data_IF_405650622687
#
_entry.id   IF_405650622687
#
_cell.length_a   1.000
_cell.length_b   1.000
_cell.length_c   1.000
_cell.angle_alpha   90.00
_cell.angle_beta   90.00
_cell.angle_gamma   90.00
#
_symmetry.space_group_name_H-M   'P 1'
#
loop_
_entity.id
_entity.type
_entity.pdbx_description
1 polymer ?
#
# COMPACT_ATOMS: atom_id res chain seq x y z
N UNK A 1 -2.28 -31.17 4.12
CA UNK A 1 -2.16 -30.98 5.29
C UNK A 1 -3.19 -29.88 6.28
N UNK A 2 -3.10 -30.57 7.78
CA UNK A 2 -3.99 -30.40 8.74
C UNK A 2 -3.43 -29.52 9.04
N UNK A 3 -4.69 -28.68 9.42
CA UNK A 3 -4.58 -27.51 10.10
C UNK A 3 -5.11 -27.94 11.79
N UNK A 4 -4.83 -27.68 12.98
CA UNK A 4 -5.82 -27.62 13.84
C UNK A 4 -5.56 -26.31 14.49
N UNK A 5 -5.03 -25.37 14.65
CA UNK A 5 -4.93 -24.15 15.13
C UNK A 5 -4.82 -22.88 13.99
N UNK A 6 -5.92 -21.94 13.94
CA UNK A 6 -6.06 -20.64 13.56
C UNK A 6 -5.70 -19.55 14.35
N UNK A 7 -4.56 -18.26 14.62
CA UNK A 7 -4.36 -17.44 15.27
C UNK A 7 -4.77 -16.56 14.87
N UNK A 8 -5.57 -15.88 14.89
CA UNK A 8 -6.50 -14.24 14.55
C UNK A 8 -5.50 -13.04 15.21
N UNK A 9 -4.48 -12.18 14.98
CA UNK A 9 -3.91 -11.18 15.55
C UNK A 9 -4.57 -9.69 15.24
N UNK A 10 -5.41 -10.43 14.01
CA UNK A 10 -5.73 -8.66 13.77
C UNK A 10 -7.18 -8.39 14.03
N UNK A 11 -7.52 -7.32 13.67
CA UNK A 11 -9.18 -6.89 14.03
C UNK A 11 -9.85 -8.14 13.22
N UNK A 12 -10.66 -8.35 13.56
CA UNK A 12 -11.63 -9.48 12.75
C UNK A 12 -13.02 -9.13 13.35
N UNK A 13 -14.51 -9.25 12.43
CA UNK A 13 -15.26 -9.39 13.47
C UNK A 13 -16.14 -10.93 13.38
N UNK A 14 -16.92 -11.04 13.50
CA UNK A 14 -17.62 -12.33 14.18
C UNK A 14 -18.04 -13.21 12.67
N UNK A 15 -18.25 -12.77 11.58
CA UNK A 15 -18.78 -12.96 10.26
C UNK A 15 -17.44 -13.53 9.60
N UNK A 16 -16.55 -12.46 9.79
CA UNK A 16 -15.35 -13.14 9.51
C UNK A 16 -14.65 -13.91 10.24
N UNK A 17 -14.59 -14.63 11.63
CA UNK A 17 -14.25 -15.45 12.19
C UNK A 17 -15.03 -16.72 11.81
N UNK A 18 -16.33 -16.49 11.20
CA UNK A 18 -17.23 -17.37 11.22
C UNK A 18 -16.71 -18.23 9.30
N UNK A 19 -16.18 -17.79 8.78
CA UNK A 19 -16.00 -17.23 7.33
C UNK A 19 -14.61 -18.24 7.54
N UNK A 20 -13.67 -17.97 8.36
CA UNK A 20 -12.45 -18.72 8.77
C UNK A 20 -12.71 -20.02 9.07
N UNK A 21 -13.42 -20.38 10.36
CA UNK A 21 -14.04 -21.62 10.61
C UNK A 21 -14.80 -22.54 9.58
N UNK A 22 -15.34 -22.15 8.93
CA UNK A 22 -16.00 -22.39 7.87
C UNK A 22 -15.30 -23.48 6.74
N UNK A 23 -14.13 -22.21 6.45
CA UNK A 23 -13.18 -22.87 5.67
C UNK A 23 -11.86 -23.66 6.27
N UNK A 24 -12.22 -23.83 7.74
CA UNK A 24 -11.20 -24.87 8.21
C UNK A 24 -12.09 -25.27 9.55
N UNK A 25 -13.27 -26.52 9.22
CA UNK A 25 -13.82 -26.73 10.23
C UNK A 25 -14.01 -27.38 11.46
N UNK A 26 -12.52 -28.31 10.94
CA UNK A 26 -11.80 -29.61 12.38
C UNK A 26 -10.46 -28.23 13.16
N UNK A 27 -10.79 -27.06 12.56
CA UNK A 27 -9.25 -26.14 13.11
C UNK A 27 -9.93 -25.43 14.35
N UNK A 28 -9.34 -24.86 15.43
CA UNK A 28 -9.83 -23.95 16.71
C UNK A 28 -8.92 -22.84 15.80
N UNK A 29 -10.31 -21.86 15.63
CA UNK A 29 -9.88 -20.41 15.46
C UNK A 29 -9.74 -19.63 16.93
N UNK A 30 -9.00 -19.07 16.92
CA UNK A 30 -8.38 -18.23 17.90
C UNK A 30 -8.30 -16.89 18.07
N UNK A 31 -9.30 -15.72 18.16
CA UNK A 31 -8.57 -14.32 18.39
C UNK A 31 -8.21 -14.01 19.36
N UNK A 32 -7.12 -12.91 19.15
CA UNK A 32 -5.92 -13.07 20.24
C UNK A 32 -5.83 -11.21 19.91
N UNK A 33 -5.35 -10.27 21.05
CA UNK A 33 -4.95 -9.17 20.63
C UNK A 33 -3.12 -9.34 20.70
N UNK A 34 -2.47 -8.42 19.88
CA UNK A 34 -1.05 -8.43 19.96
C UNK A 34 -0.46 -7.93 21.01
N UNK A 35 -1.30 -6.76 21.98
CA UNK A 35 -0.82 -7.19 23.75
C UNK A 35 -0.48 -7.67 24.20
N UNK A 36 -1.72 -8.89 23.92
CA UNK A 36 -1.69 -10.27 25.18
C UNK A 36 -1.09 -11.38 24.32
N UNK A 37 -0.65 -11.24 23.54
CA UNK A 37 -0.29 -12.59 22.64
C UNK A 37 1.51 -13.18 23.35
N UNK A 38 0.97 -14.50 23.63
CA UNK A 38 1.91 -15.61 23.83
C UNK A 38 2.80 -15.98 23.35
N UNK A 39 3.86 -16.52 23.71
CA UNK A 39 5.10 -17.52 22.90
C UNK A 39 4.05 -18.89 22.39
N UNK A 40 3.64 -19.06 23.57
CA UNK A 40 3.13 -20.94 23.36
C UNK A 40 2.09 -20.07 22.37
N UNK A 41 1.15 -19.47 22.43
CA UNK A 41 -0.01 -19.20 21.48
C UNK A 41 0.53 -19.09 20.05
N UNK A 42 1.50 -18.95 19.69
CA UNK A 42 2.04 -18.94 18.85
C UNK A 42 3.25 -19.93 18.20
N UNK A 43 3.42 -20.99 20.08
CA UNK A 43 4.34 -21.83 19.07
C UNK A 43 2.96 -22.98 18.66
N UNK A 44 1.90 -23.16 19.68
CA UNK A 44 0.64 -24.23 18.59
C UNK A 44 -0.09 -23.64 17.69
N UNK A 45 0.33 -22.58 16.76
CA UNK A 45 -0.13 -22.34 15.64
C UNK A 45 -0.29 -22.76 14.34
N UNK A 46 -0.76 -23.31 13.25
CA UNK A 46 -0.28 -23.36 12.31
C UNK A 46 -0.67 -22.70 11.34
N UNK A 47 -1.68 -21.86 11.32
CA UNK A 47 -1.90 -20.58 10.91
C UNK A 47 -1.91 -19.31 11.30
N UNK A 48 -1.49 -17.96 10.99
CA UNK A 48 -1.53 -17.10 11.64
C UNK A 48 -1.82 -15.92 10.16
N UNK A 49 -2.92 -15.35 11.02
CA UNK A 49 -3.57 -13.92 10.32
C UNK A 49 -3.48 -12.79 10.91
N UNK A 50 -2.48 -12.03 10.33
CA UNK A 50 -2.57 -10.83 10.91
C UNK A 50 -0.60 -10.41 10.79
N UNK A 51 -0.12 -9.39 10.92
CA UNK A 51 1.15 -8.84 11.16
C UNK A 51 1.92 -9.19 12.04
N UNK A 52 2.20 -10.42 12.62
CA UNK A 52 3.28 -11.32 13.58
C UNK A 52 4.47 -10.14 14.03
N UNK A 53 4.87 -9.75 14.97
CA UNK A 53 5.50 -9.22 15.61
C UNK A 53 6.80 -10.14 15.49
N UNK A 54 7.98 -9.31 14.86
CA UNK A 54 9.48 -10.08 14.54
C UNK A 54 9.68 -10.66 16.16
N UNK A 55 9.72 -10.53 17.29
CA UNK A 55 10.17 -10.41 18.84
C UNK A 55 8.90 -12.12 18.73
N UNK A 56 8.14 -12.38 18.46
CA UNK A 56 7.48 -13.67 17.94
C UNK A 56 8.03 -14.88 17.33
N UNK A 57 9.01 -14.44 16.27
CA UNK A 57 9.02 -15.44 15.17
C UNK A 57 10.29 -16.46 15.56
N UNK A 58 11.01 -16.63 16.35
CA UNK A 58 11.41 -17.84 17.26
C UNK A 58 10.40 -18.39 17.65
N UNK A 59 9.70 -18.31 17.92
CA UNK A 59 8.53 -19.22 18.93
C UNK A 59 7.13 -19.86 17.89
N UNK A 60 7.71 -19.55 16.45
CA UNK A 60 6.70 -20.62 15.47
C UNK A 60 7.77 -21.73 15.58
N UNK A 61 6.85 -22.51 15.66
CA UNK A 61 6.83 -24.57 15.82
C UNK A 61 6.37 -24.79 14.53
N UNK A 62 5.01 -24.76 14.00
CA UNK A 62 4.43 -25.38 13.61
C UNK A 62 3.69 -24.59 12.34
N UNK A 63 4.04 -23.20 12.28
CA UNK A 63 3.79 -22.21 11.01
C UNK A 63 3.75 -22.79 9.71
N UNK A 64 2.62 -23.36 9.18
CA UNK A 64 2.33 -23.02 7.55
C UNK A 64 1.73 -22.57 7.14
N UNK A 65 1.14 -21.28 7.28
CA UNK A 65 0.47 -20.20 6.56
C UNK A 65 0.90 -18.63 7.22
N UNK A 66 1.55 -17.77 6.80
CA UNK A 66 1.27 -16.40 7.55
C UNK A 66 0.70 -15.53 6.90
N UNK A 67 -0.20 -15.09 6.97
CA UNK A 67 -1.33 -14.29 6.12
C UNK A 67 -1.29 -12.51 6.77
N UNK A 68 -0.44 -12.04 6.26
CA UNK A 68 0.03 -10.34 6.32
C UNK A 68 -1.66 -9.68 6.01
N UNK A 69 -1.90 -9.28 7.43
CA UNK A 69 -3.18 -8.16 6.99
C UNK A 69 -2.47 -6.35 6.34
N UNK A 70 -1.00 -6.75 6.23
CA UNK A 70 -0.42 -5.34 5.01
C UNK A 70 -0.29 -6.03 3.55
N UNK A 71 -0.69 -4.78 2.61
CA UNK A 71 -0.50 -5.32 0.98
C UNK A 71 1.04 -5.08 0.94
N UNK A 72 2.05 -4.74 1.62
CA UNK A 72 3.58 -4.84 1.17
C UNK A 72 3.94 -5.67 2.52
N UNK A 73 4.73 -6.56 2.45
CA UNK A 73 6.02 -7.76 2.91
C UNK A 73 7.02 -6.67 3.22
N UNK A 74 7.19 -6.35 4.52
CA UNK A 74 8.41 -5.96 5.38
C UNK A 74 9.74 -6.73 4.79
N UNK A 75 10.38 -5.96 4.99
CA UNK A 75 12.30 -7.28 4.54
C UNK A 75 12.16 -8.60 5.95
N UNK A 76 11.80 -8.10 7.01
CA UNK A 76 11.88 -9.19 8.00
C UNK A 76 10.73 -10.12 7.74
N UNK A 77 9.37 -10.20 7.24
CA UNK A 77 8.68 -11.02 6.63
C UNK A 77 9.20 -12.01 5.41
N UNK A 78 10.06 -11.51 4.75
CA UNK A 78 11.25 -11.73 3.49
C UNK A 78 11.93 -12.88 4.24
N UNK A 79 12.59 -12.66 5.41
CA UNK A 79 13.38 -13.01 5.64
C UNK A 79 12.94 -14.13 6.55
N UNK A 80 11.86 -14.26 7.25
CA UNK A 80 11.41 -15.47 7.74
C UNK A 80 10.53 -16.49 6.99
N UNK A 81 10.40 -16.01 5.85
CA UNK A 81 10.24 -16.98 5.02
C UNK A 81 10.92 -17.68 4.18
N UNK A 82 12.29 -17.31 3.78
CA UNK A 82 13.44 -17.40 3.44
C UNK A 82 14.00 -19.10 4.77
N UNK A 83 13.69 -18.37 5.98
CA UNK A 83 14.28 -19.05 7.08
C UNK A 83 13.66 -20.22 7.27
N UNK A 84 12.21 -20.49 7.06
CA UNK A 84 10.89 -21.25 7.61
C UNK A 84 10.73 -22.05 6.51
N UNK A 85 11.34 -23.45 6.00
CA UNK A 85 11.13 -24.13 5.28
C UNK A 85 9.50 -24.47 4.98
N UNK A 86 8.99 -24.87 4.09
CA UNK A 86 7.36 -25.11 4.17
C UNK A 86 6.73 -24.00 4.57
N UNK A 87 7.04 -22.74 4.87
CA UNK A 87 5.92 -21.89 5.78
C UNK A 87 5.45 -21.14 4.01
N UNK A 88 4.03 -20.83 4.08
CA UNK A 88 3.54 -20.26 2.96
C UNK A 88 3.43 -18.57 3.90
N UNK A 89 3.94 -17.57 2.89
CA UNK A 89 3.46 -16.12 3.22
C UNK A 89 2.63 -15.50 2.47
N UNK A 90 1.82 -14.84 3.14
CA UNK A 90 0.73 -14.22 2.10
C UNK A 90 0.77 -12.70 2.73
N UNK A 91 0.41 -11.43 1.33
CA UNK A 91 0.19 -10.46 1.84
C UNK A 91 -1.62 -10.02 1.60
N UNK A 92 -1.67 -8.75 1.77
CA UNK A 92 -3.28 -8.69 1.66
C UNK A 92 -3.48 -7.66 0.21
N UNK A 93 -1.98 -7.92 -0.71
CA UNK A 93 -1.94 -7.19 -2.10
C UNK A 93 -3.69 -7.59 -2.43
N UNK A 94 -3.79 -5.98 -3.53
CA UNK A 94 -4.63 -6.05 -3.84
C UNK A 94 -6.42 -5.77 -2.61
N UNK A 95 -6.37 -5.47 -1.72
CA UNK A 95 -7.40 -5.73 -0.41
C UNK A 95 -7.89 -4.20 -0.39
N UNK A 96 -6.37 -3.10 -0.40
CA UNK A 96 -6.32 -1.41 -0.22
C UNK A 96 -6.16 -0.74 -1.33
N UNK A 97 -6.21 -1.44 -2.41
CA UNK A 97 -6.19 -0.47 -4.04
C UNK A 97 -7.19 0.52 -4.01
N UNK A 98 -8.51 0.09 -3.93
CA UNK A 98 -9.36 1.07 -4.11
C UNK A 98 -9.48 2.39 -2.79
N UNK A 99 -9.44 1.96 -1.34
CA UNK A 99 -9.25 2.71 -0.37
C UNK A 99 -8.62 3.84 -0.35
N UNK A 100 -7.33 3.31 -1.15
CA UNK A 100 -5.77 4.26 -0.72
C UNK A 100 -6.12 5.29 -2.14
N UNK A 101 -6.26 4.22 -3.22
CA UNK A 101 -6.33 5.60 -4.03
C UNK A 101 -7.16 6.53 -4.22
N UNK A 102 -8.29 6.31 -3.60
CA UNK A 102 -9.08 7.29 -3.51
C UNK A 102 -8.81 8.61 -2.82
N UNK A 103 -8.21 7.65 -1.16
CA UNK A 103 -7.87 8.95 -0.08
C UNK A 103 -6.35 9.43 -1.06
N UNK A 104 -5.12 8.96 -2.06
CA UNK A 104 -4.03 9.75 -2.54
C UNK A 104 -5.44 10.73 -3.71
N UNK A 105 -5.90 10.56 -4.21
CA UNK A 105 -7.15 11.85 -5.32
C UNK A 105 -7.69 12.68 -4.00
N UNK A 106 -8.07 12.19 -2.95
CA UNK A 106 -8.66 13.12 -2.10
C UNK A 106 -7.38 14.30 -1.36
N UNK A 107 -6.49 13.69 -0.98
CA UNK A 107 -5.03 14.74 -0.68
C UNK A 107 -4.88 15.25 -1.89
N UNK A 108 -4.44 14.80 -3.38
CA UNK A 108 -3.63 15.72 -3.85
C UNK A 108 -4.95 16.50 -4.40
N UNK A 109 -5.95 16.58 -4.69
CA UNK A 109 -7.32 17.24 -4.90
C UNK A 109 -7.28 18.42 -3.54
N UNK A 110 -6.91 17.89 -2.50
CA UNK A 110 -6.38 19.03 -1.29
C UNK A 110 -5.96 20.14 -1.16
N UNK A 111 -4.98 19.30 -2.00
CA UNK A 111 -3.59 20.54 -1.88
C UNK A 111 -3.80 21.45 -3.49
N UNK A 112 -4.05 20.90 -4.28
CA UNK A 112 -4.28 21.69 -5.41
C UNK A 112 -5.12 22.83 -5.67
N UNK A 113 -5.68 22.42 -4.65
CA UNK A 113 -7.44 23.95 -4.47
C UNK A 113 -7.00 24.02 -3.17
N UNK A 114 -6.06 23.91 -2.64
CA UNK A 114 -5.75 24.62 -1.55
C UNK A 114 -6.85 24.92 -0.22
N UNK A 115 -7.34 23.36 0.09
CA UNK A 115 -8.87 23.13 0.69
C UNK A 115 -8.40 23.09 1.98
N UNK A 116 -7.12 22.69 2.42
CA UNK A 116 -6.81 22.62 3.57
C UNK A 116 -6.50 24.77 4.61
N UNK A 117 -5.86 25.60 3.43
CA UNK A 117 -5.80 26.55 3.94
C UNK A 117 -7.06 27.59 4.55
N UNK A 118 -8.13 27.18 3.02
CA UNK A 118 -9.30 27.66 3.14
C UNK A 118 -9.89 27.08 4.15
N UNK A 119 -9.93 25.94 5.18
CA UNK A 119 -10.59 25.30 6.10
C UNK A 119 -9.79 26.02 7.61
N UNK A 120 -8.70 26.63 7.36
CA UNK A 120 -7.70 26.90 8.35
C UNK A 120 -8.61 28.32 8.39
N UNK A 121 -8.91 29.07 7.33
CA UNK A 121 -9.32 30.52 7.07
C UNK A 121 -11.11 30.40 7.63
N UNK A 122 -11.71 29.79 7.47
CA UNK A 122 -12.72 29.51 7.96
C UNK A 122 -13.13 29.24 9.18
N UNK A 123 -11.99 28.01 10.34
CA UNK A 123 -11.76 28.57 11.11
C UNK A 123 -11.79 29.70 12.05
N UNK A 124 -11.36 30.79 11.40
CA UNK A 124 -10.70 32.48 12.04
C UNK A 124 -11.84 33.06 11.55
N UNK A 125 -13.16 32.88 10.74
CA UNK A 125 -14.31 33.39 9.76
C UNK A 125 -13.28 34.51 9.14
N UNK A 126 -12.39 34.45 8.16
CA UNK A 126 -11.50 34.86 7.17
C UNK A 126 -12.19 34.38 6.50
N UNK A 127 -12.01 35.43 5.27
CA UNK A 127 -12.57 35.89 3.36
C UNK A 127 -11.03 36.06 2.89
N UNK A 128 -10.07 34.92 2.48
CA UNK A 128 -8.99 35.60 1.86
C UNK A 128 -8.88 34.70 0.37
N UNK A 129 -8.54 35.53 -0.72
CA UNK A 129 -8.03 35.21 -1.44
C UNK A 129 -6.31 34.43 -1.03
N UNK A 130 -6.25 32.86 -1.65
CA UNK A 130 -5.30 31.93 -1.55
C UNK A 130 -4.56 32.18 -2.61
N UNK A 131 -4.80 32.60 -3.80
CA UNK A 131 -4.20 32.76 -5.10
C UNK A 131 -4.85 31.81 -6.27
N UNK A 132 -3.81 31.54 -6.99
CA UNK A 132 -4.83 30.76 -7.97
C UNK A 132 -4.11 29.38 -7.87
N UNK A 133 -5.42 28.51 -8.47
CA UNK A 133 -5.32 27.24 -7.42
C UNK A 133 -5.05 26.12 -9.16
N UNK A 134 -4.25 25.06 -8.69
CA UNK A 134 -4.06 24.13 -9.83
C UNK A 134 -5.25 23.29 -10.36
N UNK A 135 -5.36 22.94 -11.41
CA UNK A 135 -6.25 21.84 -11.81
C UNK A 135 -5.48 20.52 -12.05
N UNK A 136 -6.26 19.61 -12.05
CA UNK A 136 -5.76 18.03 -12.42
C UNK A 136 -6.20 18.00 -13.61
N UNK A 137 -7.16 18.45 -14.38
CA UNK A 137 -7.60 18.48 -15.71
C UNK A 137 -6.49 19.03 -16.60
N UNK A 138 -5.57 17.95 -17.46
CA UNK A 138 -4.37 18.25 -18.47
C UNK A 138 -3.12 18.22 -17.71
N UNK A 139 -3.48 17.86 -16.46
CA UNK A 139 -1.88 17.82 -15.53
C UNK A 139 -1.23 16.70 -16.06
N UNK A 140 0.32 16.88 -15.77
CA UNK A 140 0.97 15.43 -16.23
C UNK A 140 0.90 14.75 -14.63
N UNK A 141 0.55 13.31 -14.74
CA UNK A 141 0.75 12.80 -13.78
C UNK A 141 1.74 11.53 -14.46
N UNK A 142 2.59 11.36 -12.89
CA UNK A 142 3.77 10.29 -13.08
C UNK A 142 3.20 9.35 -11.96
N UNK A 143 2.85 8.15 -12.25
CA UNK A 143 2.48 7.15 -11.53
C UNK A 143 3.91 6.10 -11.21
N UNK A 144 4.79 6.28 -9.88
CA UNK A 144 5.97 5.33 -9.89
C UNK A 144 5.10 4.24 -9.08
N UNK A 145 5.29 3.40 -9.46
CA UNK A 145 4.70 1.81 -9.15
C UNK A 145 3.50 1.52 -9.56
N UNK A 146 2.95 1.06 -10.72
CA UNK A 146 2.14 0.39 -11.26
C UNK A 146 1.57 -0.92 -10.72
N UNK A 147 1.13 -1.26 -9.48
CA UNK A 147 0.77 -2.06 -8.96
C UNK A 147 -0.80 -1.85 -8.97
N UNK A 148 -1.31 -2.31 -7.85
CA UNK A 148 -2.78 -2.33 -7.59
C UNK A 148 -3.02 -1.36 -7.28
N UNK A 149 -2.62 -0.12 -6.51
CA UNK A 149 -2.57 1.30 -5.74
C UNK A 149 -2.33 2.24 -6.92
N UNK A 150 -1.14 1.81 -7.46
CA UNK A 150 -1.03 2.92 -8.49
C UNK A 150 -1.41 2.77 -9.59
N UNK A 151 -1.60 1.76 -10.04
CA UNK A 151 -3.00 1.29 -11.44
C UNK A 151 -4.49 1.99 -11.20
N UNK A 152 -4.89 2.02 -10.13
CA UNK A 152 -6.47 2.42 -9.96
C UNK A 152 -6.02 3.95 -9.54
N UNK A 153 -4.98 4.81 -8.94
CA UNK A 153 -5.06 6.57 -8.49
C UNK A 153 -4.27 7.19 -10.20
N UNK A 154 -3.97 6.54 -11.21
CA UNK A 154 -3.64 6.62 -12.47
C UNK A 154 -4.96 6.63 -13.09
N UNK A 155 -5.73 5.45 -12.89
CA UNK A 155 -7.05 5.27 -13.57
C UNK A 155 -7.40 6.52 -12.84
N UNK A 156 -8.03 6.84 -11.82
CA UNK A 156 -8.91 8.13 -11.39
C UNK A 156 -8.13 9.52 -11.90
N UNK A 157 -7.09 9.61 -12.09
CA UNK A 157 -6.44 10.87 -12.71
C UNK A 157 -6.88 11.00 -14.06
N UNK A 158 -6.59 9.57 -15.10
CA UNK A 158 -7.38 10.09 -16.29
C UNK A 158 -9.08 10.42 -16.52
N UNK A 159 -9.34 9.70 -15.48
CA UNK A 159 -11.11 10.35 -15.39
C UNK A 159 -11.26 12.06 -15.03
N UNK A 160 -10.08 12.47 -14.33
CA UNK A 160 -10.59 13.39 -14.51
C UNK A 160 -9.61 14.64 -15.38
N UNK A 161 -8.96 13.73 -16.32
CA UNK A 161 -8.43 14.40 -18.01
C UNK A 161 -7.10 14.46 -17.59
N UNK A 162 -6.48 14.00 -16.85
CA UNK A 162 -5.22 13.79 -16.73
C UNK A 162 -4.54 13.50 -17.94
N UNK A 163 -3.13 13.78 -17.96
CA UNK A 163 -2.45 13.03 -18.29
C UNK A 163 -1.11 12.44 -18.00
N UNK A 164 -1.60 10.70 -17.90
CA UNK A 164 -0.69 9.90 -16.57
C UNK A 164 0.17 8.92 -17.49
N UNK A 165 1.59 9.06 -17.18
CA UNK A 165 2.38 8.17 -17.37
C UNK A 165 2.64 7.47 -16.08
N UNK A 166 2.22 5.96 -16.52
CA UNK A 166 3.03 5.13 -15.61
C UNK A 166 4.55 4.30 -15.55
N UNK A 167 5.23 4.69 -14.45
CA UNK A 167 6.48 3.85 -14.33
C UNK A 167 6.18 2.50 -13.53
N UNK A 168 7.32 0.90 -14.21
CA UNK A 168 7.44 0.31 -13.43
C UNK A 168 8.54 -0.88 -14.34
N UNK A 169 8.66 -1.84 -13.14
CA UNK A 169 10.63 -2.31 -13.08
C UNK A 169 9.93 -3.22 -14.43
N UNK A 170 9.10 -3.46 -15.63
CA UNK A 170 9.27 -4.16 -16.19
C UNK A 170 8.08 -3.87 -17.54
N UNK A 171 8.28 -3.74 -18.64
CA UNK A 171 7.72 -3.30 -19.57
C UNK A 171 6.62 -4.09 -19.31
N UNK A 172 4.99 -3.32 -20.00
CA UNK A 172 3.63 -3.68 -19.99
C UNK A 172 2.76 -3.10 -20.92
N UNK A 173 1.61 -3.29 -21.21
CA UNK A 173 0.70 -2.51 -21.57
C UNK A 173 -0.39 -1.53 -20.62
N UNK A 174 -0.12 -0.21 -21.58
CA UNK A 174 -0.96 0.62 -21.10
C UNK A 174 -2.25 0.09 -20.15
N UNK A 175 -2.91 0.19 -18.46
CA UNK A 175 -3.86 -0.15 -18.24
C UNK A 175 -5.14 1.32 -19.14
N UNK A 176 -6.12 1.25 -18.99
CA UNK A 176 -7.24 2.10 -19.79
C UNK A 176 -6.92 3.27 -19.09
N UNK A 177 -6.34 4.50 -19.65
CA UNK A 177 -6.67 5.66 -19.39
C UNK A 177 -5.60 6.15 -19.03
N UNK A 178 -4.36 5.23 -19.56
CA UNK A 178 -2.96 5.51 -19.21
C UNK A 178 -2.37 6.11 -20.54
N UNK A 179 -1.21 6.82 -20.73
CA UNK A 179 -0.83 6.66 -21.83
C UNK A 179 0.45 6.04 -22.39
N UNK A 180 1.17 6.06 -21.56
CA UNK A 180 2.17 4.67 -21.64
C UNK A 180 2.96 4.13 -20.55
N UNK A 181 3.47 3.09 -20.62
CA UNK A 181 4.14 2.68 -19.05
C UNK A 181 5.63 2.96 -19.72
N UNK A 182 6.53 3.66 -18.59
CA UNK A 182 7.78 3.84 -18.49
C UNK A 182 8.25 3.25 -17.92
N UNK A 183 9.68 2.99 -17.89
CA UNK A 183 10.40 2.06 -16.58
C UNK A 183 11.35 2.65 -16.36
N UNK A 184 12.48 2.24 -14.91
CA UNK A 184 12.63 3.22 -13.87
C UNK A 184 13.48 3.88 -14.63
N UNK A 185 14.79 3.34 -15.34
CA UNK A 185 15.48 4.72 -16.22
C UNK A 185 15.25 6.24 -16.93
N UNK A 186 13.54 5.82 -17.42
CA UNK A 186 13.06 7.06 -17.84
C UNK A 186 12.68 7.74 -16.60
N UNK A 187 12.93 7.55 -15.13
CA UNK A 187 12.32 8.68 -14.28
C UNK A 187 12.76 10.08 -14.27
N UNK A 188 14.03 9.77 -14.32
CA UNK A 188 15.04 11.05 -14.05
C UNK A 188 14.77 12.12 -15.22
N UNK A 189 14.10 11.94 -16.43
CA UNK A 189 13.76 12.57 -17.69
C UNK A 189 12.16 12.91 -17.79
N UNK A 190 11.20 11.95 -16.92
CA UNK A 190 10.00 12.36 -16.82
C UNK A 190 10.05 13.34 -15.80
N UNK A 191 10.06 13.13 -14.72
CA UNK A 191 10.51 14.12 -13.29
C UNK A 191 10.22 15.58 -13.91
N UNK A 192 10.91 16.17 -14.65
CA UNK A 192 10.77 17.75 -15.00
C UNK A 192 9.53 17.97 -15.83
N UNK A 193 8.90 17.26 -16.40
CA UNK A 193 7.67 17.18 -16.93
C UNK A 193 6.16 17.16 -16.31
N UNK A 194 6.59 16.20 -15.23
CA UNK A 194 5.60 15.92 -14.06
C UNK A 194 4.84 17.26 -13.26
N UNK A 195 3.29 17.31 -12.67
CA UNK A 195 2.98 18.28 -12.50
C UNK A 195 2.47 17.60 -11.00
N UNK A 196 2.33 15.98 -11.06
CA UNK A 196 1.92 15.23 -9.72
C UNK A 196 3.04 13.76 -10.00
N UNK A 197 3.73 13.77 -8.88
CA UNK A 197 4.46 12.58 -8.78
C UNK A 197 3.68 11.83 -7.80
N UNK A 198 3.39 10.39 -8.47
CA UNK A 198 2.95 9.56 -6.94
C UNK A 198 3.71 8.37 -6.92
N UNK A 199 4.08 7.98 -5.63
CA UNK A 199 4.67 7.30 -5.39
C UNK A 199 4.07 5.60 -4.72
N UNK A 200 3.79 4.61 -4.98
CA UNK A 200 3.52 2.97 -4.32
C UNK A 200 4.13 2.05 -4.97
N UNK A 201 5.26 2.48 -4.76
CA UNK A 201 6.76 1.13 -4.78
C UNK A 201 6.56 -0.05 -3.85
N UNK A 202 6.83 -1.21 -3.56
CA UNK A 202 6.94 -1.96 -2.38
C UNK A 202 8.59 -1.09 -2.13
N UNK A 203 8.69 -1.10 -0.63
CA UNK A 203 9.95 -1.16 0.01
C UNK A 203 11.14 -1.85 -0.07
N UNK A 204 11.80 -1.55 -1.13
CA UNK A 204 13.52 -2.44 -1.53
C UNK A 204 14.05 -2.06 -1.28
N UNK A 205 15.87 -2.30 -1.38
CA UNK A 205 16.89 -2.01 -1.37
C UNK A 205 16.74 -0.56 -2.62
N UNK A 206 16.28 -1.14 -3.76
CA UNK A 206 16.55 -0.35 -5.19
C UNK A 206 15.33 0.80 -4.44
N UNK A 207 14.55 0.89 -3.97
CA UNK A 207 13.33 1.54 -4.05
C UNK A 207 13.42 2.76 -2.71
N UNK A 208 14.20 2.34 -1.70
CA UNK A 208 14.55 2.74 -0.59
C UNK A 208 15.10 4.29 -0.70
N UNK A 209 14.74 5.10 -0.62
CA UNK A 209 15.29 6.56 -0.52
C UNK A 209 15.49 7.50 -2.36
N UNK A 210 13.87 6.76 -3.48
CA UNK A 210 14.08 6.60 -4.61
C UNK A 210 14.35 8.39 -4.89
N UNK A 211 13.31 8.93 -4.07
CA UNK A 211 13.04 10.13 -4.21
C UNK A 211 14.21 11.35 -3.39
N UNK A 212 15.55 11.08 -3.80
CA UNK A 212 16.54 12.22 -3.08
C UNK A 212 16.27 13.46 -3.82
N UNK A 213 17.25 14.86 -2.68
CA UNK A 213 17.37 15.58 -3.08
C UNK A 213 17.53 15.95 -4.44
N UNK A 214 18.58 15.57 -5.16
CA UNK A 214 18.91 15.29 -6.96
C UNK A 214 17.74 15.10 -7.34
N UNK A 215 16.92 14.28 -7.30
CA UNK A 215 15.33 13.98 -8.05
C UNK A 215 14.32 14.86 -7.85
N UNK A 216 14.22 15.39 -6.37
CA UNK A 216 13.65 16.85 -5.96
C UNK A 216 13.57 17.95 -6.90
N UNK A 217 15.28 18.31 -7.18
CA UNK A 217 15.58 19.42 -8.02
C UNK A 217 15.14 19.61 -9.37
N UNK A 218 15.05 17.92 -10.05
CA UNK A 218 14.72 17.72 -11.08
C UNK A 218 12.97 17.91 -11.55
N UNK A 219 12.27 18.11 -10.54
CA UNK A 219 10.74 18.70 -10.29
C UNK A 219 10.64 19.99 -10.90
N UNK A 220 9.01 20.42 -11.19
CA UNK A 220 8.64 21.52 -11.51
C UNK A 220 8.56 22.11 -9.88
N UNK A 221 9.36 23.37 -9.82
CA UNK A 221 8.84 23.97 -8.68
C UNK A 221 7.24 24.31 -8.77
N UNK A 222 6.62 24.45 -7.05
CA UNK A 222 5.11 24.78 -7.34
C UNK A 222 4.96 24.30 -5.69
#
# INVERSE_FOLDING_TARGET
>A
MRIENILVIMRADEGQLARLQAAAPDAKVIRQSVKTLTPQQVAEADVVVGNLPPNFFPHLKRIKLLQLNSAGVAPHYVALGQNTPGMVLCCASGAYGVAISEHMLGALLMLMKRLHQYRDDQHQALWEDRGDVAGLRGAQVLSVGMGDIGTRFAQLCACFGAQVIGIRRRPAAPPEGVQRIATMDELDSLLPQADVVALSLPETEDTMGLMDARRFGLMKQG
#
